data_IF_271256829823
#
_entry.id   IF_271256829823
#
_cell.length_a   1.000
_cell.length_b   1.000
_cell.length_c   1.000
_cell.angle_alpha   90.00
_cell.angle_beta   90.00
_cell.angle_gamma   90.00
#
_symmetry.space_group_name_H-M   'P 1'
#
loop_
_entity.id
_entity.type
_entity.pdbx_description
1 polymer ?
2 non-polymer ?
3 non-polymer ?
4 non-polymer ?
5 water ?
#
# COMPACT_ATOMS: atom_id res chain seq x y z
N UNK A 6 -3.23 -4.04 -29.73
CA UNK A 6 -3.22 -5.26 -28.93
C UNK A 6 -2.08 -5.23 -27.90
N UNK A 7 -1.52 -4.04 -27.67
CA UNK A 7 -0.48 -3.89 -26.67
C UNK A 7 -1.12 -3.70 -25.31
N UNK A 8 -0.42 -4.16 -24.27
CA UNK A 8 -0.95 -4.19 -22.92
C UNK A 8 -0.97 -2.80 -22.30
N UNK A 9 -1.71 -2.63 -21.19
CA UNK A 9 -1.71 -1.36 -20.47
C UNK A 9 -0.41 -1.14 -19.71
N UNK A 10 -0.28 0.00 -19.04
CA UNK A 10 0.88 0.28 -18.20
C UNK A 10 0.89 -0.71 -17.04
N UNK A 11 -0.29 -0.94 -16.47
CA UNK A 11 -0.43 -1.92 -15.39
C UNK A 11 -1.90 -2.26 -15.13
N UNK A 12 -2.13 -3.47 -14.63
CA UNK A 12 -3.44 -3.90 -14.19
C UNK A 12 -3.59 -3.63 -12.70
N UNK A 13 -4.84 -3.48 -12.24
CA UNK A 13 -5.09 -3.28 -10.83
C UNK A 13 -6.52 -2.90 -10.51
N UNK A 14 -6.80 -2.75 -9.22
CA UNK A 14 -8.11 -2.32 -8.77
C UNK A 14 -8.11 -0.80 -8.56
N UNK A 15 -8.98 -0.11 -9.27
CA UNK A 15 -9.08 1.34 -9.18
C UNK A 15 -10.30 1.74 -8.36
N UNK A 16 -10.06 2.41 -7.24
CA UNK A 16 -11.14 2.79 -6.33
C UNK A 16 -12.08 3.78 -7.00
N UNK A 17 -13.34 3.73 -6.59
CA UNK A 17 -14.34 4.67 -7.08
C UNK A 17 -14.07 6.05 -6.47
N UNK A 18 -14.63 7.08 -7.09
CA UNK A 18 -14.51 8.43 -6.58
C UNK A 18 -14.77 8.45 -5.07
N UNK A 19 -15.84 7.79 -4.66
CA UNK A 19 -16.27 7.78 -3.26
C UNK A 19 -15.22 7.14 -2.35
N UNK A 20 -14.87 5.90 -2.64
CA UNK A 20 -13.93 5.15 -1.79
C UNK A 20 -12.55 5.79 -1.78
N UNK A 21 -12.13 6.30 -2.93
CA UNK A 21 -10.83 6.95 -3.04
C UNK A 21 -10.72 8.12 -2.08
N UNK A 22 -11.73 8.98 -2.10
CA UNK A 22 -11.75 10.15 -1.22
C UNK A 22 -11.72 9.72 0.25
N UNK A 23 -12.42 8.63 0.55
CA UNK A 23 -12.52 8.14 1.92
C UNK A 23 -11.16 7.63 2.41
N UNK A 24 -10.48 6.85 1.57
CA UNK A 24 -9.17 6.31 1.92
C UNK A 24 -8.12 7.41 1.98
N UNK A 25 -8.11 8.29 0.98
CA UNK A 25 -7.17 9.39 0.93
C UNK A 25 -7.32 10.27 2.16
N UNK A 26 -8.56 10.56 2.51
CA UNK A 26 -8.87 11.38 3.69
C UNK A 26 -8.35 10.69 4.94
N UNK A 27 -8.57 9.39 5.03
CA UNK A 27 -8.11 8.61 6.18
C UNK A 27 -6.59 8.65 6.29
N UNK A 28 -5.91 8.51 5.15
CA UNK A 28 -4.47 8.52 5.12
C UNK A 28 -3.90 9.84 5.58
N UNK A 29 -4.52 10.93 5.14
CA UNK A 29 -4.09 12.27 5.53
C UNK A 29 -4.20 12.44 7.04
N UNK A 30 -5.37 12.11 7.59
CA UNK A 30 -5.61 12.22 9.02
C UNK A 30 -4.56 11.45 9.81
N UNK A 31 -4.17 10.29 9.28
CA UNK A 31 -3.18 9.44 9.94
C UNK A 31 -1.80 10.10 9.97
N UNK A 32 -1.43 10.75 8.87
CA UNK A 32 -0.15 11.44 8.79
C UNK A 32 -0.10 12.62 9.76
N UNK A 33 -1.23 13.28 9.94
CA UNK A 33 -1.32 14.43 10.83
C UNK A 33 -1.26 13.99 12.28
N UNK A 34 -2.01 12.94 12.60
CA UNK A 34 -2.04 12.40 13.96
C UNK A 34 -0.69 11.79 14.33
N UNK A 35 -0.13 11.02 13.40
CA UNK A 35 1.16 10.37 13.63
C UNK A 35 2.28 11.40 13.81
N UNK A 36 2.26 12.44 12.98
CA UNK A 36 3.27 13.47 13.04
C UNK A 36 3.20 14.28 14.33
N UNK A 37 2.01 14.33 14.92
CA UNK A 37 1.81 15.08 16.16
C UNK A 37 2.05 14.21 17.40
N UNK A 38 1.90 12.91 17.24
CA UNK A 38 2.03 11.99 18.37
C UNK A 38 3.44 12.04 18.97
N UNK A 39 3.50 11.96 20.29
CA UNK A 39 4.76 12.12 21.02
C UNK A 39 5.75 10.99 20.77
N UNK A 40 5.25 9.77 20.62
CA UNK A 40 6.12 8.61 20.39
C UNK A 40 6.83 8.73 19.04
N UNK A 41 6.21 9.43 18.09
CA UNK A 41 6.81 9.61 16.77
C UNK A 41 7.95 10.63 16.84
N UNK A 42 7.69 11.76 17.48
CA UNK A 42 8.69 12.80 17.63
C UNK A 42 9.88 12.31 18.45
N UNK A 43 9.64 11.31 19.30
CA UNK A 43 10.69 10.73 20.12
C UNK A 43 11.73 10.01 19.26
N UNK A 44 11.32 9.57 18.07
CA UNK A 44 12.19 8.81 17.19
C UNK A 44 12.48 9.52 15.87
N UNK A 45 12.27 10.84 15.86
CA UNK A 45 12.46 11.61 14.63
C UNK A 45 13.89 11.52 14.10
N UNK A 46 14.84 11.23 15.00
CA UNK A 46 16.24 11.12 14.60
C UNK A 46 16.49 9.84 13.80
N UNK A 47 15.59 8.88 13.95
CA UNK A 47 15.67 7.63 13.19
C UNK A 47 14.85 7.70 11.91
N UNK A 48 14.10 8.78 11.74
CA UNK A 48 13.23 8.93 10.58
C UNK A 48 13.93 9.70 9.46
N UNK A 49 14.55 10.82 9.81
CA UNK A 49 15.28 11.63 8.83
C UNK A 49 16.71 11.87 9.28
N UNK A 50 17.57 12.19 8.31
CA UNK A 50 18.97 12.48 8.60
C UNK A 50 19.16 13.97 8.86
N UNK A 51 20.11 14.29 9.74
CA UNK A 51 20.40 15.67 10.08
C UNK A 51 19.28 16.30 10.89
N UNK A 56 11.92 19.11 17.67
CA UNK A 56 11.59 19.44 16.28
C UNK A 56 10.18 18.96 15.94
N UNK A 57 9.73 19.30 14.74
CA UNK A 57 8.38 18.93 14.30
C UNK A 57 8.34 18.76 12.79
N UNK A 58 8.12 17.52 12.34
CA UNK A 58 8.05 17.23 10.91
C UNK A 58 6.60 17.03 10.48
N UNK A 59 6.15 17.84 9.52
CA UNK A 59 4.81 17.69 8.96
C UNK A 59 4.84 16.63 7.86
N UNK A 60 4.33 15.44 8.19
CA UNK A 60 4.41 14.30 7.28
C UNK A 60 3.66 14.52 5.98
N UNK A 61 2.58 15.31 6.03
CA UNK A 61 1.80 15.59 4.84
C UNK A 61 2.68 16.25 3.77
N UNK A 62 3.61 17.09 4.21
CA UNK A 62 4.52 17.76 3.29
C UNK A 62 5.71 16.85 2.95
N UNK A 63 6.07 15.99 3.90
CA UNK A 63 7.17 15.06 3.71
C UNK A 63 6.85 14.10 2.57
N UNK A 64 5.63 13.55 2.59
CA UNK A 64 5.17 12.69 1.50
C UNK A 64 4.49 13.55 0.45
N UNK A 65 5.27 14.41 -0.18
CA UNK A 65 4.76 15.39 -1.12
C UNK A 65 4.24 14.80 -2.42
N UNK A 66 4.89 13.73 -2.88
CA UNK A 66 4.45 13.07 -4.11
C UNK A 66 3.29 12.12 -3.82
N UNK A 67 2.10 12.51 -4.25
CA UNK A 67 0.89 11.74 -3.99
C UNK A 67 0.19 11.38 -5.29
N UNK A 68 -0.54 10.25 -5.30
CA UNK A 68 -1.32 9.85 -6.48
C UNK A 68 -2.19 10.99 -7.00
N UNK A 69 -2.06 11.32 -8.29
CA UNK A 69 -2.80 12.46 -8.88
C UNK A 69 -4.32 12.33 -8.75
N UNK A 70 -4.88 11.23 -9.25
CA UNK A 70 -6.32 11.04 -9.27
C UNK A 70 -6.78 10.01 -8.25
N UNK A 71 -7.61 9.08 -8.71
CA UNK A 71 -8.14 8.05 -7.84
C UNK A 71 -7.05 7.09 -7.38
N UNK A 72 -7.18 6.60 -6.14
CA UNK A 72 -6.24 5.64 -5.60
C UNK A 72 -6.48 4.28 -6.23
N UNK A 73 -5.46 3.42 -6.19
CA UNK A 73 -5.56 2.10 -6.82
C UNK A 73 -4.68 1.07 -6.12
N UNK A 74 -5.02 -0.20 -6.32
CA UNK A 74 -4.20 -1.31 -5.84
C UNK A 74 -3.70 -2.12 -7.02
N UNK A 75 -2.43 -1.93 -7.36
CA UNK A 75 -1.83 -2.57 -8.51
C UNK A 75 -1.72 -4.08 -8.34
N UNK A 76 -1.92 -4.82 -9.43
CA UNK A 76 -1.67 -6.25 -9.44
C UNK A 76 -0.41 -6.54 -10.26
N UNK A 77 -0.48 -6.33 -11.57
CA UNK A 77 0.64 -6.60 -12.45
C UNK A 77 1.07 -5.35 -13.23
N UNK A 78 2.33 -4.95 -13.02
CA UNK A 78 2.92 -3.88 -13.82
C UNK A 78 3.39 -4.49 -15.14
N UNK A 79 2.87 -3.97 -16.25
CA UNK A 79 3.14 -4.54 -17.57
C UNK A 79 4.02 -3.64 -18.43
N UNK A 80 4.03 -2.35 -18.14
CA UNK A 80 4.81 -1.39 -18.91
C UNK A 80 4.54 -1.57 -20.40
N UNK A 81 3.27 -1.75 -20.75
CA UNK A 81 2.85 -1.89 -22.13
C UNK A 81 3.42 -3.15 -22.79
N UNK A 82 3.71 -4.16 -21.99
CA UNK A 82 4.23 -5.42 -22.51
C UNK A 82 5.74 -5.55 -22.41
N UNK A 83 6.41 -4.49 -22.00
CA UNK A 83 7.86 -4.50 -21.89
C UNK A 83 8.32 -5.14 -20.57
N UNK A 84 7.40 -5.29 -19.63
CA UNK A 84 7.73 -5.90 -18.35
C UNK A 84 7.65 -7.42 -18.43
N UNK A 85 8.60 -8.08 -17.77
CA UNK A 85 8.65 -9.54 -17.79
C UNK A 85 7.34 -10.14 -17.29
N UNK A 86 6.84 -11.14 -18.00
CA UNK A 86 5.65 -11.86 -17.59
C UNK A 86 4.37 -11.06 -17.78
N UNK A 87 4.46 -9.92 -18.48
CA UNK A 87 3.30 -9.09 -18.71
C UNK A 87 2.34 -9.74 -19.69
N UNK A 88 2.90 -10.44 -20.67
CA UNK A 88 2.10 -11.06 -21.73
C UNK A 88 1.37 -12.30 -21.22
N UNK A 89 2.04 -13.04 -20.34
CA UNK A 89 1.47 -14.27 -19.81
C UNK A 89 0.37 -13.97 -18.80
N UNK A 90 0.51 -12.86 -18.07
CA UNK A 90 -0.48 -12.46 -17.08
C UNK A 90 -1.76 -11.97 -17.74
N UNK A 91 -1.61 -11.16 -18.78
CA UNK A 91 -2.76 -10.54 -19.44
C UNK A 91 -3.62 -11.55 -20.17
N UNK A 92 -3.04 -12.70 -20.52
CA UNK A 92 -3.75 -13.72 -21.29
C UNK A 92 -4.40 -14.78 -20.40
N UNK A 93 -4.40 -14.54 -19.09
CA UNK A 93 -5.08 -15.44 -18.16
C UNK A 93 -6.59 -15.25 -18.27
N UNK A 94 -7.33 -16.36 -18.20
CA UNK A 94 -8.78 -16.29 -18.24
C UNK A 94 -9.33 -15.42 -17.13
N UNK A 95 -8.85 -15.64 -15.91
CA UNK A 95 -9.35 -14.93 -14.74
C UNK A 95 -9.20 -13.42 -14.90
N UNK A 96 -8.18 -12.99 -15.63
CA UNK A 96 -7.95 -11.57 -15.87
C UNK A 96 -8.96 -11.01 -16.87
N UNK A 97 -9.17 -11.75 -17.96
CA UNK A 97 -10.12 -11.34 -18.98
C UNK A 97 -11.54 -11.35 -18.44
N UNK A 98 -11.85 -12.36 -17.61
CA UNK A 98 -13.18 -12.50 -17.04
C UNK A 98 -13.45 -11.41 -16.01
N UNK A 99 -12.42 -11.04 -15.26
CA UNK A 99 -12.55 -10.06 -14.18
C UNK A 99 -12.41 -8.63 -14.68
N UNK A 100 -12.05 -8.47 -15.95
CA UNK A 100 -11.79 -7.14 -16.51
C UNK A 100 -13.07 -6.31 -16.52
N UNK A 101 -13.06 -5.22 -15.76
CA UNK A 101 -14.20 -4.32 -15.67
C UNK A 101 -15.18 -4.69 -14.57
N UNK A 102 -14.78 -5.61 -13.69
CA UNK A 102 -15.68 -6.10 -12.65
C UNK A 102 -15.47 -5.39 -11.32
N UNK A 103 -16.51 -5.36 -10.50
CA UNK A 103 -16.46 -4.68 -9.21
C UNK A 103 -15.90 -5.60 -8.12
N UNK A 104 -15.15 -5.02 -7.21
CA UNK A 104 -14.53 -5.77 -6.11
C UNK A 104 -14.52 -4.93 -4.85
N UNK A 105 -14.42 -5.60 -3.70
CA UNK A 105 -14.27 -4.94 -2.42
C UNK A 105 -12.90 -5.27 -1.83
N UNK A 106 -12.11 -4.25 -1.56
CA UNK A 106 -10.78 -4.45 -0.98
C UNK A 106 -10.80 -4.14 0.51
N UNK A 107 -10.20 -5.03 1.30
CA UNK A 107 -10.15 -4.86 2.74
C UNK A 107 -8.84 -4.23 3.18
N UNK A 108 -8.92 -2.98 3.65
CA UNK A 108 -7.75 -2.31 4.19
C UNK A 108 -7.60 -2.68 5.66
N UNK A 109 -6.49 -3.33 6.00
CA UNK A 109 -6.28 -3.83 7.36
C UNK A 109 -5.41 -2.89 8.19
N UNK A 110 -4.63 -2.03 7.54
CA UNK A 110 -3.74 -1.14 8.26
C UNK A 110 -3.19 -0.02 7.39
N UNK A 111 -2.73 1.04 8.05
CA UNK A 111 -2.01 2.12 7.40
C UNK A 111 -0.59 2.14 7.95
N UNK A 112 0.39 2.43 7.11
CA UNK A 112 1.78 2.40 7.54
C UNK A 112 2.60 3.56 6.99
N UNK A 113 3.65 3.91 7.71
CA UNK A 113 4.54 5.01 7.32
C UNK A 113 5.99 4.58 7.46
N UNK A 114 6.81 5.00 6.51
CA UNK A 114 8.25 4.78 6.57
C UNK A 114 8.96 5.99 6.00
N UNK A 115 10.29 6.06 6.17
CA UNK A 115 11.05 7.19 5.62
C UNK A 115 10.85 7.34 4.11
N UNK A 116 10.45 6.28 3.43
CA UNK A 116 10.33 6.30 1.97
C UNK A 116 8.89 6.49 1.49
N UNK A 117 7.95 5.74 2.07
CA UNK A 117 6.58 5.77 1.58
C UNK A 117 5.53 5.77 2.69
N UNK A 118 4.29 6.07 2.30
CA UNK A 118 3.13 5.96 3.17
C UNK A 118 2.02 5.31 2.37
N UNK A 119 1.40 4.28 2.93
CA UNK A 119 0.38 3.54 2.21
C UNK A 119 -0.58 2.79 3.10
N UNK A 120 -1.40 1.94 2.48
CA UNK A 120 -2.40 1.16 3.20
C UNK A 120 -2.28 -0.31 2.82
N UNK A 121 -2.33 -1.19 3.82
CA UNK A 121 -2.23 -2.62 3.58
C UNK A 121 -3.57 -3.19 3.10
N UNK A 122 -3.53 -3.91 2.00
CA UNK A 122 -4.72 -4.56 1.45
C UNK A 122 -4.64 -6.06 1.67
N UNK A 123 -5.73 -6.63 2.20
CA UNK A 123 -5.82 -8.06 2.41
C UNK A 123 -6.76 -8.68 1.38
N UNK A 124 -6.17 -9.33 0.38
CA UNK A 124 -6.93 -9.89 -0.73
C UNK A 124 -7.63 -11.19 -0.36
N UNK A 125 -8.88 -11.32 -0.80
CA UNK A 125 -9.62 -12.57 -0.62
C UNK A 125 -9.12 -13.58 -1.64
N UNK A 126 -9.54 -14.83 -1.48
CA UNK A 126 -9.09 -15.90 -2.36
C UNK A 126 -9.43 -15.62 -3.82
N UNK A 127 -10.63 -15.10 -4.07
CA UNK A 127 -11.05 -14.77 -5.43
C UNK A 127 -10.14 -13.69 -6.01
N UNK A 128 -9.74 -12.74 -5.17
CA UNK A 128 -8.94 -11.62 -5.64
C UNK A 128 -7.48 -12.04 -5.82
N UNK A 129 -7.03 -13.02 -5.05
CA UNK A 129 -5.67 -13.54 -5.17
C UNK A 129 -5.46 -14.23 -6.52
N UNK A 130 -6.54 -14.70 -7.13
CA UNK A 130 -6.46 -15.33 -8.44
C UNK A 130 -5.97 -14.32 -9.49
N UNK A 131 -6.20 -13.04 -9.20
CA UNK A 131 -5.78 -11.97 -10.11
C UNK A 131 -4.39 -11.46 -9.76
N UNK A 132 -3.76 -12.09 -8.76
CA UNK A 132 -2.43 -11.66 -8.33
C UNK A 132 -1.34 -12.34 -9.16
N UNK A 133 -0.30 -11.59 -9.53
CA UNK A 133 0.77 -12.17 -10.36
C UNK A 133 1.57 -13.25 -9.64
N UNK A 134 2.06 -14.22 -10.41
CA UNK A 134 2.94 -15.25 -9.88
C UNK A 134 4.21 -15.29 -10.73
N UNK A 135 4.59 -14.12 -11.24
CA UNK A 135 5.74 -14.01 -12.15
C UNK A 135 7.01 -14.54 -11.50
N UNK A 136 7.98 -14.91 -12.34
CA UNK A 136 9.23 -15.48 -11.88
C UNK A 136 10.01 -14.51 -10.99
N UNK A 137 10.24 -13.31 -11.50
CA UNK A 137 11.01 -12.30 -10.77
C UNK A 137 10.10 -11.51 -9.82
N UNK A 138 9.81 -12.10 -8.66
CA UNK A 138 9.00 -11.44 -7.65
C UNK A 138 9.87 -11.06 -6.46
N UNK A 139 9.38 -10.13 -5.63
CA UNK A 139 10.15 -9.67 -4.45
C UNK A 139 10.73 -10.81 -3.62
N UNK A 140 11.91 -10.60 -3.06
CA UNK A 140 12.59 -11.61 -2.27
C UNK A 140 12.09 -11.59 -0.82
N UNK A 141 11.43 -10.52 -0.44
CA UNK A 141 10.86 -10.40 0.90
C UNK A 141 9.59 -11.23 1.03
N UNK A 142 9.21 -11.92 -0.05
CA UNK A 142 8.06 -12.80 -0.04
C UNK A 142 8.45 -14.22 0.38
N UNK A 143 9.31 -14.31 1.39
CA UNK A 143 9.74 -15.61 1.91
C UNK A 143 9.00 -15.91 3.20
N UNK A 144 8.11 -16.89 3.15
CA UNK A 144 7.32 -17.27 4.31
C UNK A 144 5.99 -16.54 4.32
N UNK A 145 5.96 -15.34 3.76
CA UNK A 145 4.73 -14.56 3.66
C UNK A 145 3.89 -15.03 2.48
N UNK A 146 2.58 -15.20 2.70
CA UNK A 146 1.70 -15.70 1.64
C UNK A 146 1.63 -14.75 0.45
N UNK A 147 1.45 -15.29 -0.76
CA UNK A 147 1.30 -14.44 -1.96
C UNK A 147 0.23 -13.37 -1.77
N UNK A 148 0.42 -12.22 -2.38
CA UNK A 148 -0.53 -11.12 -2.28
C UNK A 148 -0.32 -10.29 -1.02
N UNK A 149 0.70 -10.62 -0.24
CA UNK A 149 0.96 -9.94 1.01
C UNK A 149 1.42 -8.49 0.80
N UNK A 150 2.00 -8.22 -0.36
CA UNK A 150 2.51 -6.88 -0.66
C UNK A 150 1.41 -5.99 -1.24
N UNK A 151 0.25 -6.58 -1.52
CA UNK A 151 -0.88 -5.81 -2.04
C UNK A 151 -1.09 -4.59 -1.17
N UNK A 152 -1.24 -3.43 -1.81
CA UNK A 152 -1.27 -2.17 -1.08
C UNK A 152 -1.85 -1.03 -1.91
N UNK A 153 -2.18 0.06 -1.23
CA UNK A 153 -2.54 1.30 -1.87
C UNK A 153 -1.52 2.37 -1.45
N UNK A 154 -0.79 2.89 -2.42
CA UNK A 154 0.19 3.93 -2.14
C UNK A 154 -0.52 5.25 -1.89
N UNK A 155 -0.17 5.90 -0.78
CA UNK A 155 -0.76 7.18 -0.42
C UNK A 155 0.20 8.33 -0.65
N UNK A 156 1.49 8.06 -0.52
CA UNK A 156 2.50 9.08 -0.74
C UNK A 156 3.92 8.54 -0.68
N UNK A 157 4.87 9.32 -1.20
CA UNK A 157 6.28 8.93 -1.25
C UNK A 157 7.17 10.13 -0.98
N UNK A 158 8.39 9.88 -0.52
CA UNK A 158 9.37 10.94 -0.34
C UNK A 158 9.77 11.47 -1.72
N UNK A 159 10.44 12.61 -1.75
CA UNK A 159 10.75 13.30 -2.99
C UNK A 159 11.45 12.41 -4.03
N UNK A 160 12.44 11.64 -3.58
CA UNK A 160 13.25 10.84 -4.50
C UNK A 160 12.93 9.36 -4.43
N UNK A 161 11.66 9.03 -4.19
CA UNK A 161 11.23 7.65 -4.06
C UNK A 161 10.16 7.30 -5.09
N UNK A 162 10.19 6.05 -5.56
CA UNK A 162 9.20 5.57 -6.51
C UNK A 162 8.11 4.79 -5.77
N UNK A 163 6.86 4.90 -6.27
CA UNK A 163 5.72 4.25 -5.60
C UNK A 163 5.85 2.73 -5.52
N UNK A 164 6.68 2.13 -6.37
CA UNK A 164 6.92 0.70 -6.31
C UNK A 164 7.54 0.30 -4.98
N UNK A 165 8.18 1.26 -4.32
CA UNK A 165 8.84 1.02 -3.03
C UNK A 165 7.82 0.74 -1.93
N UNK A 166 6.58 1.19 -2.11
CA UNK A 166 5.55 1.04 -1.09
C UNK A 166 5.27 -0.43 -0.79
N UNK A 167 5.23 -1.26 -1.83
CA UNK A 167 5.03 -2.68 -1.65
C UNK A 167 6.20 -3.31 -0.92
N UNK A 168 7.40 -2.86 -1.25
CA UNK A 168 8.61 -3.38 -0.61
C UNK A 168 8.64 -3.02 0.87
N UNK A 169 8.28 -1.78 1.18
CA UNK A 169 8.23 -1.32 2.57
C UNK A 169 7.22 -2.13 3.36
N UNK A 170 6.08 -2.43 2.75
CA UNK A 170 5.04 -3.20 3.41
C UNK A 170 5.54 -4.59 3.76
N UNK A 171 6.17 -5.25 2.80
CA UNK A 171 6.73 -6.59 3.03
C UNK A 171 7.70 -6.59 4.19
N UNK A 172 8.54 -5.56 4.25
CA UNK A 172 9.51 -5.44 5.33
C UNK A 172 8.80 -5.36 6.67
N UNK A 173 7.74 -4.55 6.73
CA UNK A 173 6.95 -4.40 7.95
C UNK A 173 6.27 -5.72 8.34
N UNK A 174 5.73 -6.42 7.34
CA UNK A 174 5.08 -7.70 7.59
C UNK A 174 6.10 -8.75 8.01
N UNK A 175 7.29 -8.69 7.43
CA UNK A 175 8.37 -9.60 7.79
C UNK A 175 8.74 -9.45 9.26
N UNK A 176 8.53 -8.25 9.78
CA UNK A 176 8.88 -7.95 11.16
C UNK A 176 7.77 -8.40 12.11
N UNK A 177 6.53 -8.35 11.63
CA UNK A 177 5.38 -8.75 12.44
C UNK A 177 5.35 -10.25 12.66
N UNK A 178 5.73 -11.02 11.64
CA UNK A 178 5.73 -12.48 11.76
C UNK A 178 6.84 -12.93 12.70
N UNK A 179 7.85 -12.08 12.88
CA UNK A 179 8.94 -12.37 13.79
C UNK A 179 8.63 -11.97 15.22
N UNK A 180 7.55 -11.22 15.40
CA UNK A 180 7.14 -10.79 16.73
C UNK A 180 8.02 -9.67 17.25
N UNK A 181 8.44 -8.79 16.36
CA UNK A 181 9.31 -7.67 16.74
C UNK A 181 8.58 -6.33 16.58
N UNK A 182 7.28 -6.39 16.29
CA UNK A 182 6.48 -5.18 16.16
C UNK A 182 6.27 -4.53 17.53
N UNK A 183 6.53 -5.29 18.59
CA UNK A 183 6.37 -4.79 19.95
C UNK A 183 4.93 -4.44 20.26
N UNK A 184 4.69 -4.01 21.49
CA UNK A 184 3.34 -3.63 21.90
C UNK A 184 3.08 -2.17 21.55
N UNK A 185 1.82 -1.84 21.28
CA UNK A 185 1.43 -0.49 20.88
C UNK A 185 2.09 0.57 21.75
N UNK A 186 2.62 1.61 21.11
CA UNK A 186 3.24 2.73 21.82
C UNK A 186 2.29 3.91 21.87
N UNK A 187 1.05 3.70 21.43
CA UNK A 187 0.05 4.74 21.41
C UNK A 187 -1.27 4.18 20.91
N UNK A 188 -2.31 5.01 20.88
CA UNK A 188 -3.62 4.56 20.46
C UNK A 188 -4.39 5.67 19.74
N UNK A 189 -4.54 5.51 18.43
CA UNK A 189 -5.27 6.47 17.61
C UNK A 189 -6.74 6.09 17.52
N UNK A 190 -7.57 7.01 17.02
CA UNK A 190 -9.02 6.78 16.94
C UNK A 190 -9.41 5.50 16.21
N UNK A 191 -8.75 5.20 15.09
CA UNK A 191 -9.10 4.04 14.28
C UNK A 191 -8.40 2.76 14.76
N UNK A 192 -7.43 2.90 15.66
CA UNK A 192 -6.76 1.73 16.18
C UNK A 192 -5.44 2.00 16.88
N UNK A 193 -4.72 0.94 17.20
CA UNK A 193 -3.46 1.05 17.94
C UNK A 193 -2.28 1.34 17.01
N UNK A 194 -1.35 2.16 17.51
CA UNK A 194 -0.16 2.53 16.75
C UNK A 194 1.04 1.70 17.21
N UNK A 195 1.80 1.17 16.26
CA UNK A 195 2.96 0.34 16.58
C UNK A 195 4.24 0.93 16.01
N UNK A 196 5.31 0.92 16.81
CA UNK A 196 6.60 1.41 16.38
C UNK A 196 7.53 0.22 16.10
N UNK A 197 7.95 0.08 14.85
CA UNK A 197 8.80 -1.04 14.46
C UNK A 197 10.26 -0.63 14.34
N UNK A 198 10.53 0.66 14.54
CA UNK A 198 11.89 1.15 14.49
C UNK A 198 12.34 1.50 13.08
N UNK A 199 13.51 2.13 12.98
CA UNK A 199 14.05 2.53 11.69
C UNK A 199 13.04 3.34 10.89
N UNK A 200 12.27 4.17 11.59
CA UNK A 200 11.34 5.10 10.96
C UNK A 200 10.05 4.44 10.48
N UNK A 201 9.84 3.19 10.84
CA UNK A 201 8.66 2.45 10.37
C UNK A 201 7.53 2.46 11.39
N UNK A 202 6.31 2.71 10.91
CA UNK A 202 5.16 2.81 11.79
C UNK A 202 3.95 2.10 11.16
N UNK A 203 3.11 1.52 12.01
CA UNK A 203 1.95 0.78 11.53
C UNK A 203 0.73 0.98 12.42
N UNK A 204 -0.32 1.57 11.84
CA UNK A 204 -1.60 1.70 12.51
C UNK A 204 -2.48 0.52 12.15
N UNK A 205 -2.70 -0.36 13.12
CA UNK A 205 -3.59 -1.51 12.91
C UNK A 205 -5.03 -1.09 13.19
N UNK A 206 -5.85 -1.13 12.15
CA UNK A 206 -7.24 -0.68 12.27
C UNK A 206 -8.08 -1.65 13.09
N UNK A 207 -8.77 -1.13 14.09
CA UNK A 207 -9.68 -1.92 14.90
C UNK A 207 -10.73 -2.58 14.01
N UNK A 208 -11.25 -1.79 13.07
CA UNK A 208 -12.25 -2.28 12.13
C UNK A 208 -11.73 -2.14 10.71
N UNK A 209 -11.74 -3.25 9.97
CA UNK A 209 -11.25 -3.27 8.60
C UNK A 209 -12.03 -2.26 7.76
N UNK A 210 -11.32 -1.49 6.94
CA UNK A 210 -11.94 -0.51 6.07
C UNK A 210 -12.19 -1.12 4.70
N UNK A 211 -13.45 -1.14 4.26
CA UNK A 211 -13.79 -1.72 2.97
C UNK A 211 -13.93 -0.62 1.92
N UNK A 212 -13.24 -0.80 0.80
CA UNK A 212 -13.30 0.16 -0.31
C UNK A 212 -13.76 -0.55 -1.58
N UNK A 213 -14.61 0.12 -2.36
CA UNK A 213 -15.07 -0.44 -3.62
C UNK A 213 -14.13 -0.02 -4.75
N UNK A 214 -13.88 -0.93 -5.67
CA UNK A 214 -12.97 -0.67 -6.77
C UNK A 214 -13.34 -1.49 -8.00
N UNK A 215 -12.79 -1.09 -9.14
CA UNK A 215 -13.01 -1.80 -10.39
C UNK A 215 -11.69 -2.33 -10.92
N UNK A 216 -11.66 -3.61 -11.28
CA UNK A 216 -10.47 -4.20 -11.86
C UNK A 216 -10.40 -3.85 -13.34
N UNK A 217 -9.28 -3.26 -13.76
CA UNK A 217 -9.10 -2.86 -15.14
C UNK A 217 -7.63 -2.51 -15.43
N UNK A 218 -7.39 -1.91 -16.60
CA UNK A 218 -6.04 -1.57 -17.01
C UNK A 218 -5.88 -0.08 -17.28
N UNK A 219 -4.77 0.48 -16.79
CA UNK A 219 -4.46 1.89 -16.98
C UNK A 219 -3.41 2.04 -18.07
N UNK A 220 -3.72 2.82 -19.09
CA UNK A 220 -2.85 2.95 -20.26
C UNK A 220 -2.06 4.25 -20.28
N UNK A 221 -2.12 4.99 -19.17
CA UNK A 221 -1.39 6.25 -19.08
C UNK A 221 -1.91 7.28 -20.06
#
# INVERSE_FOLDING_TARGET
GGLEKDFLPLYFGWFLTKKSSETLRKAGQVFLEELGNHKAFKKELRHFISGDEPKEKLELVSYFGKRPPGVLSCTTKFCDYGKAAGAEEYAQQEVVKRSYGKAFKLSISALFVTPKTAGAQVVLTDQELQLWPSDLDKPSASEGLPPGSRAHVTLGCAADVQPVQTGLDLLDILQQVKGGSQGEAVGELPRGKLYSLGKGRWMLSLTKKMEVKAIFTGYYG
#
